data_IF_192386488864
#
_entry.id   IF_192386488864
#
_cell.length_a   1.000
_cell.length_b   1.000
_cell.length_c   1.000
_cell.angle_alpha   90.00
_cell.angle_beta   90.00
_cell.angle_gamma   90.00
#
_symmetry.space_group_name_H-M   'P 1'
#
loop_
_entity.id
_entity.type
_entity.pdbx_description
1 polymer ?
#
# COMPACT_ATOMS: atom_id res chain seq x y z
N UNK A 1 -20.62 10.03 1.55
CA UNK A 1 -19.53 9.50 0.34
C UNK A 1 -18.61 7.93 1.51
N UNK A 2 -18.57 6.76 1.04
CA UNK A 2 -17.75 5.96 1.36
C UNK A 2 -16.49 5.87 0.80
N UNK A 3 -15.23 5.79 1.64
CA UNK A 3 -14.17 5.67 0.80
C UNK A 3 -13.58 3.86 1.46
N UNK A 4 -13.29 3.43 0.35
CA UNK A 4 -12.41 2.34 0.79
C UNK A 4 -11.04 2.09 0.50
N UNK A 5 -10.32 2.25 1.84
CA UNK A 5 -8.33 1.94 2.02
C UNK A 5 -8.43 0.74 1.66
N UNK A 6 -7.23 0.14 0.85
CA UNK A 6 -6.43 -0.73 0.61
C UNK A 6 -5.53 -1.00 1.04
N UNK A 7 -5.35 -1.69 2.16
CA UNK A 7 -3.92 -2.18 3.51
C UNK A 7 -3.21 -3.47 2.80
N UNK A 8 -1.91 -3.33 2.98
CA UNK A 8 -1.28 -4.73 3.24
C UNK A 8 -0.56 -4.80 4.63
N UNK A 9 -0.36 -6.29 5.40
CA UNK A 9 0.19 -6.94 6.39
C UNK A 9 1.59 -6.88 5.64
N UNK A 10 2.42 -6.63 6.05
CA UNK A 10 4.11 -6.50 5.54
C UNK A 10 4.83 -6.97 6.52
N UNK A 11 5.88 -7.67 6.94
CA UNK A 11 7.28 -7.68 7.53
C UNK A 11 7.80 -6.44 8.14
N UNK A 12 7.68 -6.06 9.69
CA UNK A 12 8.41 -5.10 9.74
C UNK A 12 10.11 -5.35 9.39
N UNK A 13 10.82 -5.97 8.87
CA UNK A 13 11.97 -5.66 8.77
C UNK A 13 12.35 -5.44 7.20
N UNK A 14 13.87 -4.68 7.01
CA UNK A 14 14.40 -4.96 5.67
C UNK A 14 15.63 -6.02 5.49
N UNK A 15 15.39 -6.71 6.77
CA UNK A 15 16.37 -8.40 6.29
C UNK A 15 15.38 -9.09 5.96
N UNK A 16 14.97 -9.97 4.97
CA UNK A 16 14.05 -10.56 4.45
C UNK A 16 14.99 -12.18 4.76
N UNK A 17 15.10 -13.04 6.11
CA UNK A 17 15.31 -14.50 5.53
C UNK A 17 15.12 -15.41 4.97
N UNK A 18 15.30 -15.78 3.71
CA UNK A 18 14.92 -16.75 2.73
C UNK A 18 15.00 -18.11 3.39
N UNK A 19 13.88 -18.49 3.08
CA UNK A 19 14.42 -20.56 3.53
C UNK A 19 15.12 -21.27 2.50
N UNK A 20 16.54 -21.68 2.59
CA UNK A 20 16.63 -21.93 1.38
C UNK A 20 16.57 -23.43 0.91
N UNK A 21 15.53 -24.05 1.49
CA UNK A 21 14.64 -25.42 1.12
C UNK A 21 13.54 -24.94 0.15
N UNK A 22 12.71 -24.04 0.27
CA UNK A 22 11.75 -23.58 0.02
C UNK A 22 11.60 -22.31 -0.72
N UNK A 23 12.95 -21.63 -0.70
CA UNK A 23 12.84 -20.53 -1.52
C UNK A 23 11.97 -19.93 -0.95
N UNK A 24 11.28 -19.81 -0.03
CA UNK A 24 9.90 -18.62 0.42
C UNK A 24 10.45 -18.05 1.65
N UNK A 25 9.84 -16.68 1.43
CA UNK A 25 10.22 -15.75 3.02
C UNK A 25 9.82 -16.70 4.19
N UNK A 26 11.12 -16.32 5.10
CA UNK A 26 10.64 -16.90 6.59
C UNK A 26 9.67 -15.65 7.67
N UNK A 27 8.92 -15.78 7.29
CA UNK A 27 8.02 -15.17 8.44
C UNK A 27 8.08 -15.35 9.62
N UNK A 28 8.50 -16.23 10.26
CA UNK A 28 8.04 -16.76 11.59
C UNK A 28 9.06 -15.98 12.43
N UNK A 29 8.53 -15.41 13.45
CA UNK A 29 9.64 -14.43 14.33
C UNK A 29 9.39 -13.18 14.14
N UNK A 30 9.29 -12.35 12.69
CA UNK A 30 9.28 -11.06 12.46
C UNK A 30 7.75 -10.27 12.66
N UNK A 31 7.93 -9.23 13.48
CA UNK A 31 6.68 -8.57 13.45
C UNK A 31 6.10 -8.02 12.58
N UNK A 32 4.79 -7.82 11.99
CA UNK A 32 4.27 -8.14 11.05
C UNK A 32 3.67 -6.47 10.75
N UNK A 33 3.88 -5.41 10.13
CA UNK A 33 3.02 -4.08 10.06
C UNK A 33 1.84 -3.68 9.37
N UNK A 34 1.11 -2.79 9.13
CA UNK A 34 0.72 -2.04 8.15
C UNK A 34 1.60 -1.37 7.59
N UNK A 35 1.82 -1.71 5.86
CA UNK A 35 2.56 -1.03 5.19
C UNK A 35 2.58 1.03 5.32
N UNK A 36 3.89 1.15 5.59
CA UNK A 36 3.64 2.59 5.68
C UNK A 36 2.65 3.51 4.78
N UNK A 37 2.93 3.38 3.81
CA UNK A 37 2.29 3.72 2.63
C UNK A 37 0.64 3.54 2.95
N UNK A 38 0.22 2.57 3.16
CA UNK A 38 -0.83 2.14 3.34
C UNK A 38 -1.48 2.67 5.37
N UNK A 39 -0.42 2.77 5.79
CA UNK A 39 -1.56 3.49 6.55
C UNK A 39 -1.34 5.10 7.00
N UNK A 40 -0.36 5.65 5.94
CA UNK A 40 -0.65 7.03 5.37
C UNK A 40 -1.99 7.20 4.70
N UNK A 41 -2.30 6.48 3.78
CA UNK A 41 -3.55 6.58 3.39
C UNK A 41 -4.85 5.97 4.19
N UNK A 42 -4.36 5.19 5.26
CA UNK A 42 -5.62 5.25 6.04
C UNK A 42 -5.93 6.72 7.01
N UNK A 43 -4.64 7.49 7.23
CA UNK A 43 -4.93 9.08 7.64
C UNK A 43 -5.79 9.59 6.83
N UNK A 44 -5.20 10.00 5.60
CA UNK A 44 -5.51 10.44 4.39
C UNK A 44 -7.41 10.16 4.29
N UNK A 45 -7.71 9.13 4.68
CA UNK A 45 -9.19 9.21 4.71
C UNK A 45 -9.66 9.31 6.30
N UNK A 46 -9.52 9.28 6.96
CA UNK A 46 -10.18 9.84 8.08
C UNK A 46 -10.17 11.40 8.12
N UNK A 47 -8.92 11.57 7.99
CA UNK A 47 -9.32 13.63 7.65
C UNK A 47 -10.35 13.76 6.54
N UNK A 48 -10.56 13.04 5.82
CA UNK A 48 -11.67 13.37 4.94
C UNK A 48 -12.91 13.15 5.62
N UNK A 49 -12.93 12.17 6.32
CA UNK A 49 -14.29 11.71 6.88
C UNK A 49 -14.58 12.80 8.06
N UNK A 50 -13.65 13.14 8.90
CA UNK A 50 -13.35 14.35 10.04
C UNK A 50 -14.43 15.50 9.54
N UNK A 51 -13.60 15.85 7.63
CA UNK A 51 -13.83 17.05 7.39
C UNK A 51 -15.16 16.51 6.52
N UNK A 52 -16.05 15.81 5.89
CA UNK A 52 -17.09 16.02 5.00
C UNK A 52 -17.87 14.41 5.38
N UNK A 53 -17.48 13.75 6.64
CA UNK A 53 -18.75 12.95 7.02
C UNK A 53 -18.45 11.70 6.38
N UNK A 54 -17.41 11.39 5.74
CA UNK A 54 -17.45 10.03 4.99
C UNK A 54 -17.31 8.96 6.23
N UNK A 55 -17.48 7.55 5.39
CA UNK A 55 -17.15 6.25 5.88
C UNK A 55 -15.86 5.72 5.56
N UNK A 56 -15.53 5.54 6.58
CA UNK A 56 -13.92 4.70 6.02
C UNK A 56 -14.23 3.49 6.56
N UNK A 57 -14.05 2.24 5.26
CA UNK A 57 -14.09 1.04 4.97
C UNK A 57 -12.43 0.85 4.90
N UNK A 58 -11.54 -0.58 5.58
CA UNK A 58 -10.65 -0.69 5.32
C UNK A 58 -10.67 -2.22 4.82
N UNK A 59 -10.02 -2.63 3.60
CA UNK A 59 -9.76 -3.92 3.28
C UNK A 59 -8.85 -4.39 2.93
N UNK A 60 -8.03 -5.56 3.38
CA UNK A 60 -6.85 -6.00 2.99
C UNK A 60 -7.55 -7.57 2.00
N UNK A 61 -6.24 -8.53 1.44
CA UNK A 61 -6.11 -9.35 1.19
C UNK A 61 -4.99 -10.10 1.46
N UNK A 62 -5.33 -11.62 2.17
CA UNK A 62 -4.41 -11.80 3.07
C UNK A 62 -4.90 -13.14 3.21
N UNK A 63 -3.53 -13.90 4.25
CA UNK A 63 -4.30 -15.15 5.74
C UNK A 63 -4.78 -14.24 6.73
N UNK A 64 -5.24 -15.06 7.11
CA UNK A 64 -6.67 -14.96 8.71
C UNK A 64 -5.09 -13.84 9.52
N UNK A 65 -3.75 -14.19 9.66
CA UNK A 65 -3.17 -13.62 10.53
C UNK A 65 -3.16 -11.75 10.15
N UNK A 66 -3.65 -11.64 8.95
CA UNK A 66 -3.92 -10.09 8.80
C UNK A 66 -4.91 -9.24 9.13
N UNK A 67 -5.72 -10.21 9.97
CA UNK A 67 -6.77 -9.49 11.02
C UNK A 67 -5.84 -8.42 11.83
N UNK A 68 -4.63 -8.67 11.76
CA UNK A 68 -4.08 -7.29 13.04
C UNK A 68 -3.73 -6.66 12.49
N UNK A 69 -4.01 -5.96 10.72
CA UNK A 69 -3.68 -5.05 10.44
C UNK A 69 -5.04 -4.49 10.21
N UNK A 70 -5.75 -4.95 10.47
CA UNK A 70 -7.47 -4.60 10.49
C UNK A 70 -7.95 -4.30 11.54
N UNK A 71 -7.22 -4.68 12.90
CA UNK A 71 -7.99 -4.30 14.34
C UNK A 71 -7.06 -2.97 14.67
N UNK A 72 -5.76 -3.09 13.83
CA UNK A 72 -4.77 -1.58 13.84
C UNK A 72 -6.11 -0.12 13.41
N UNK A 73 -5.93 -0.30 12.01
CA UNK A 73 -7.02 0.27 11.39
C UNK A 73 -8.44 0.70 11.82
N UNK A 74 -8.92 -0.49 12.67
CA UNK A 74 -10.11 0.05 13.58
C UNK A 74 -9.96 0.91 14.76
N UNK A 75 -8.61 0.71 15.03
CA UNK A 75 -8.06 1.52 16.43
C UNK A 75 -7.92 2.77 15.87
N UNK A 76 -7.38 2.99 14.94
CA UNK A 76 -7.13 4.30 14.59
C UNK A 76 -8.51 4.94 14.17
N UNK A 77 -9.16 4.71 13.86
CA UNK A 77 -10.71 5.27 13.78
C UNK A 77 -11.34 4.65 12.99
N UNK A 78 -11.03 3.87 11.80
CA UNK A 78 -11.93 3.26 10.85
C UNK A 78 -13.40 2.84 11.07
N UNK A 79 -14.33 2.94 10.48
CA UNK A 79 -15.65 2.54 10.84
C UNK A 79 -15.92 0.87 9.79
N UNK A 80 -15.66 0.41 9.35
CA UNK A 80 -15.63 -0.92 8.67
C UNK A 80 -14.37 -1.48 8.62
N UNK A 81 -14.16 -2.97 8.94
CA UNK A 81 -13.15 -3.60 8.10
C UNK A 81 -13.25 -5.02 7.48
N UNK A 82 -12.81 -4.86 6.25
CA UNK A 82 -12.89 -6.63 5.41
C UNK A 82 -11.62 -7.41 5.19
N UNK A 83 -11.55 -8.64 5.62
CA UNK A 83 -10.44 -9.59 5.27
C UNK A 83 -11.25 -10.08 4.08
N UNK A 84 -10.23 -9.98 2.68
CA UNK A 84 -10.02 -11.34 1.39
C UNK A 84 -9.75 -12.16 1.71
N UNK A 85 -10.29 -13.58 2.27
CA UNK A 85 -9.12 -14.57 2.55
C UNK A 85 -9.83 -15.95 2.00
N UNK A 86 -9.30 -16.81 0.84
CA UNK A 86 -9.39 -17.84 0.35
C UNK A 86 -8.30 -18.57 -0.05
N UNK A 87 -8.18 -20.29 -0.10
CA UNK A 87 -6.80 -20.51 -0.41
C UNK A 87 -6.60 -20.42 -1.87
N UNK A 88 -7.94 -19.97 -2.63
CA UNK A 88 -8.12 -19.91 -4.29
C UNK A 88 -7.34 -18.36 -4.16
N UNK A 89 -6.88 -17.89 -3.02
CA UNK A 89 -6.31 -16.56 -3.46
C UNK A 89 -4.76 -16.85 -3.57
N UNK A 90 -4.45 -17.92 -3.13
CA UNK A 90 -3.23 -17.91 -2.60
C UNK A 90 -2.11 -18.23 -4.11
N UNK A 91 -0.91 -17.36 -3.48
CA UNK A 91 0.26 -17.58 -4.92
C UNK A 91 -0.37 -16.14 -5.73
N UNK A 92 -1.31 -15.44 -5.27
CA UNK A 92 -1.78 -14.45 -6.86
C UNK A 92 -0.43 -13.48 -6.56
N UNK A 93 -0.04 -12.89 -7.63
CA UNK A 93 0.83 -11.68 -8.53
C UNK A 93 -0.18 -10.81 -8.44
N UNK A 94 0.67 -9.35 -8.91
CA UNK A 94 -0.24 -7.65 -8.71
C UNK A 94 -1.54 -8.18 -9.54
N UNK A 95 -1.35 -8.86 -10.55
CA UNK A 95 -2.72 -8.88 -11.77
C UNK A 95 -3.98 -10.00 -10.91
N UNK A 96 -3.35 -10.90 -10.76
CA UNK A 96 -4.29 -11.54 -9.57
C UNK A 96 -5.18 -11.50 -8.50
N UNK A 97 -4.12 -10.42 -7.97
CA UNK A 97 -4.46 -9.55 -6.58
C UNK A 97 -5.27 -8.32 -7.20
N UNK A 98 -5.05 -7.58 -8.08
CA UNK A 98 -5.92 -6.63 -8.39
C UNK A 98 -7.17 -6.78 -9.11
N UNK A 99 -7.39 -7.91 -10.08
CA UNK A 99 -8.30 -8.73 -9.87
C UNK A 99 -9.79 -9.09 -8.78
N UNK A 100 -9.33 -9.59 -7.65
CA UNK A 100 -9.73 -10.11 -6.70
C UNK A 100 -10.54 -8.76 -5.50
N UNK A 101 -8.61 -7.90 -5.43
CA UNK A 101 -9.49 -6.86 -5.09
C UNK A 101 -10.44 -5.99 -5.30
N UNK A 102 -10.72 -5.80 -7.01
CA UNK A 102 -11.42 -4.64 -7.54
C UNK A 102 -12.88 -5.22 -7.41
N UNK A 103 -12.83 -6.65 -7.30
CA UNK A 103 -14.26 -7.59 -7.31
C UNK A 103 -14.96 -7.21 -5.51
N UNK A 104 -14.13 -7.35 -4.81
CA UNK A 104 -14.44 -7.21 -3.83
C UNK A 104 -14.94 -5.71 -3.90
N UNK A 105 -14.24 -4.61 -3.87
CA UNK A 105 -14.53 -2.90 -4.24
C UNK A 105 -15.85 -3.29 -4.72
N UNK A 106 -16.09 -3.90 -6.19
CA UNK A 106 -17.67 -3.55 -6.49
C UNK A 106 -18.85 -4.33 -5.65
N UNK A 107 -18.16 -5.50 -4.80
CA UNK A 107 -19.50 -6.09 -4.32
C UNK A 107 -19.58 -5.08 -2.91
N UNK A 108 -18.62 -4.25 -2.26
CA UNK A 108 -18.72 -3.20 -1.21
C UNK A 108 -19.13 -1.64 -1.79
N UNK A 109 -19.09 -1.17 -2.84
CA UNK A 109 -19.32 0.16 -3.35
C UNK A 109 -18.40 0.52 -2.66
N UNK A 110 -17.89 1.81 -3.07
CA UNK A 110 -17.08 3.16 -3.03
C UNK A 110 -16.93 4.83 -3.81
N UNK A 111 -17.13 5.44 -3.16
CA UNK A 111 -17.32 6.68 -3.99
C UNK A 111 -15.30 7.42 -4.31
N UNK A 112 -14.55 6.44 -3.49
CA UNK A 112 -13.29 6.43 -3.51
C UNK A 112 -12.77 5.58 -2.91
N UNK A 113 -11.47 5.45 -3.78
CA UNK A 113 -10.03 4.18 -3.40
C UNK A 113 -8.88 4.36 -3.17
N UNK A 114 -8.77 4.55 -1.82
CA UNK A 114 -6.95 4.88 -1.74
C UNK A 114 -6.60 3.77 -1.46
N UNK A 115 -4.92 3.59 -1.97
CA UNK A 115 -4.14 2.69 -1.64
C UNK A 115 -2.48 3.32 -1.23
N UNK A 116 -2.16 2.62 -0.81
CA UNK A 116 -0.35 3.39 -0.62
C UNK A 116 0.24 3.09 -2.05
N UNK A 117 1.15 4.32 -2.40
CA UNK A 117 2.08 3.75 -2.99
C UNK A 117 2.45 2.35 -3.83
N UNK A 118 2.88 1.71 -2.85
CA UNK A 118 3.52 0.41 -2.88
C UNK A 118 3.87 -0.57 -1.94
N UNK A 119 3.44 -1.68 -1.60
CA UNK A 119 4.19 -2.63 -0.52
C UNK A 119 5.78 -2.74 -0.43
N UNK A 120 6.52 -2.19 1.08
CA UNK A 120 7.67 -2.00 1.17
C UNK A 120 8.25 -3.61 1.04
N UNK A 121 7.66 -5.25 0.87
CA UNK A 121 7.89 -6.56 0.36
C UNK A 121 8.12 -6.60 -1.06
N UNK A 122 7.07 -5.75 -1.72
CA UNK A 122 7.22 -6.09 -3.23
C UNK A 122 7.71 -5.24 -4.26
N UNK A 123 7.72 -4.01 -3.70
CA UNK A 123 7.90 -2.29 -4.69
C UNK A 123 7.68 -2.53 -5.75
N UNK A 124 6.24 -3.43 -6.18
CA UNK A 124 5.90 -2.93 -7.53
C UNK A 124 5.09 -1.92 -8.37
N UNK A 125 4.56 -1.18 -6.93
CA UNK A 125 3.52 0.06 -7.41
C UNK A 125 2.15 -0.62 -8.44
N UNK A 126 2.31 -1.25 -8.66
CA UNK A 126 1.11 -2.03 -9.78
C UNK A 126 -0.59 -2.11 -9.39
N UNK A 127 -0.06 -2.76 -7.89
CA UNK A 127 -1.92 -2.82 -7.53
C UNK A 127 -3.17 -1.82 -7.71
N UNK A 128 -3.02 -0.54 -7.26
CA UNK A 128 -3.59 0.27 -6.92
C UNK A 128 -3.84 0.82 -8.84
N UNK A 129 -3.13 1.04 -9.33
CA UNK A 129 -3.19 1.55 -10.91
C UNK A 129 -3.91 0.40 -11.58
N UNK A 130 -3.82 -1.11 -11.60
CA UNK A 130 -4.62 -2.21 -12.22
C UNK A 130 -6.08 -1.99 -11.50
N UNK A 131 -6.55 -2.08 -9.84
CA UNK A 131 -7.19 -1.98 -9.32
C UNK A 131 -8.52 -0.82 -9.91
N UNK A 132 -7.75 0.38 -10.22
CA UNK A 132 -8.73 1.48 -11.35
C UNK A 132 -9.49 0.68 -12.25
N UNK A 133 -7.98 0.42 -13.24
CA UNK A 133 -8.57 -0.31 -14.56
C UNK A 133 -9.31 -1.05 -14.37
N UNK A 134 -9.62 -2.01 -13.69
CA UNK A 134 -10.34 -3.25 -13.57
C UNK A 134 -11.78 -2.75 -12.95
N UNK A 135 -11.89 -1.72 -12.41
CA UNK A 135 -13.16 -0.72 -11.92
C UNK A 135 -13.47 -0.10 -12.90
N UNK A 136 -12.54 0.52 -13.76
CA UNK A 136 -13.46 1.58 -15.12
C UNK A 136 -13.37 2.99 -14.72
N UNK A 137 -12.40 3.19 -13.31
CA UNK A 137 -12.77 4.66 -12.78
C UNK A 137 -10.80 5.17 -13.08
N UNK A 138 -11.11 6.15 -13.43
CA UNK A 138 -9.81 7.45 -12.82
C UNK A 138 -9.13 7.31 -11.56
N UNK A 139 -7.56 7.38 -11.86
CA UNK A 139 -6.55 7.15 -11.18
C UNK A 139 -5.59 8.28 -11.09
N UNK A 140 -5.50 8.66 -9.96
CA UNK A 140 -4.44 9.76 -9.70
C UNK A 140 -3.54 9.20 -8.36
N UNK A 141 -2.13 8.84 -9.31
CA UNK A 141 -1.19 8.27 -8.22
C UNK A 141 0.04 9.47 -7.93
N UNK A 142 0.71 9.22 -7.23
CA UNK A 142 1.65 9.58 -5.98
C UNK A 142 1.54 10.75 -5.39
N UNK A 143 0.32 10.65 -4.56
CA UNK A 143 -0.28 11.80 -4.27
C UNK A 143 0.60 12.26 -2.98
N UNK A 144 0.94 12.94 -2.78
CA UNK A 144 1.57 14.15 -1.69
C UNK A 144 0.87 15.17 -0.91
N UNK A 145 -1.09 15.42 -1.44
CA UNK A 145 -1.14 16.15 -0.30
C UNK A 145 -3.15 15.98 -1.37
N UNK A 146 -4.26 15.80 -0.05
CA UNK A 146 -5.42 15.87 -0.82
C UNK A 146 -6.10 16.47 0.34
N UNK A 147 -7.28 16.94 -0.42
CA UNK A 147 -8.55 17.98 0.03
C UNK A 147 -9.78 17.73 -0.94
N UNK A 148 -10.79 18.09 -0.27
CA UNK A 148 -12.07 17.96 -0.48
C UNK A 148 -12.76 19.30 -0.47
N UNK A 149 -13.22 19.65 -1.75
CA UNK A 149 -14.03 20.58 -1.97
C UNK A 149 -15.53 20.76 -1.72
N UNK A 150 -16.51 20.45 -0.45
CA UNK A 150 -17.67 20.35 -0.14
C UNK A 150 -18.94 21.27 -1.48
N UNK A 151 -18.13 21.96 -1.16
CA UNK A 151 -18.87 23.16 -2.39
C UNK A 151 -19.41 22.57 -3.93
N UNK A 152 -18.42 22.07 -3.97
CA UNK A 152 -18.17 21.60 -6.06
C UNK A 152 -18.40 19.96 -5.99
N UNK A 153 -18.44 19.38 -4.42
CA UNK A 153 -18.23 18.11 -5.09
C UNK A 153 -16.99 17.48 -5.29
N UNK A 154 -15.86 17.60 -5.12
CA UNK A 154 -14.20 17.55 -5.80
C UNK A 154 -13.69 17.42 -4.81
N UNK A 155 -13.24 16.07 -5.55
CA UNK A 155 -11.30 15.57 -4.46
C UNK A 155 -10.17 16.40 -4.88
N UNK A 156 -9.57 17.45 -4.37
CA UNK A 156 -8.38 18.08 -4.99
C UNK A 156 -7.07 17.23 -4.41
N UNK A 157 -6.47 16.76 -5.70
CA UNK A 157 -5.08 16.07 -5.30
C UNK A 157 -3.99 16.49 -5.99
N UNK A 158 -3.00 16.84 -5.10
CA UNK A 158 -1.70 17.56 -5.14
C UNK A 158 -0.65 16.59 -5.23
N UNK A 159 -0.57 15.50 -6.63
CA UNK A 159 0.56 14.80 -6.72
C UNK A 159 1.88 14.91 -7.09
N UNK A 160 2.91 14.22 -6.61
CA UNK A 160 4.41 14.22 -6.90
C UNK A 160 5.02 13.49 -8.24
N UNK A 161 5.59 14.51 -8.98
CA UNK A 161 6.37 14.05 -9.76
C UNK A 161 7.78 14.41 -9.26
N UNK A 162 9.10 13.52 -10.40
CA UNK A 162 10.19 13.68 -9.52
C UNK A 162 11.06 15.64 -9.73
N UNK A 163 10.50 16.19 -10.60
CA UNK A 163 10.62 17.53 -10.91
C UNK A 163 9.45 18.46 -10.74
N UNK A 164 8.26 18.14 -10.54
CA UNK A 164 7.50 19.05 -10.14
C UNK A 164 6.29 18.60 -9.29
N UNK A 165 5.50 19.10 -9.36
CA UNK A 165 3.62 19.08 -8.37
C UNK A 165 2.84 18.82 -9.87
N UNK A 166 1.57 18.44 -9.37
CA UNK A 166 0.16 18.88 -10.68
C UNK A 166 -0.72 18.78 -9.41
N UNK A 167 -1.67 19.48 -9.86
CA UNK A 167 -2.60 19.75 -8.94
C UNK A 167 -3.90 18.96 -9.32
N UNK A 168 -4.47 18.04 -9.34
CA UNK A 168 -5.96 17.62 -10.03
C UNK A 168 -7.21 17.71 -9.36
N UNK A 169 -8.18 18.04 -10.22
CA UNK A 169 -9.63 17.90 -9.22
C UNK A 169 -10.21 16.69 -9.96
N UNK A 170 -10.47 15.57 -9.19
CA UNK A 170 -11.70 14.89 -9.65
C UNK A 170 -12.76 15.13 -9.17
N UNK A 171 -13.83 14.60 -10.48
CA UNK A 171 -15.53 14.58 -9.35
C UNK A 171 -16.20 12.85 -9.52
N UNK A 172 -16.40 12.16 -8.58
CA UNK A 172 -17.24 11.39 -9.15
C UNK A 172 -16.50 10.24 -8.37
N UNK A 173 -16.09 8.57 -8.82
CA UNK A 173 -15.41 7.71 -8.68
C UNK A 173 -13.73 7.90 -8.83
N UNK A 174 -12.71 7.50 -7.51
CA UNK A 174 -11.92 7.88 -8.43
C UNK A 174 -10.87 6.66 -7.31
N UNK A 175 -9.64 6.25 -7.73
CA UNK A 175 -8.59 5.63 -6.89
C UNK A 175 -7.58 6.75 -7.13
N UNK A 176 -7.03 6.84 -5.64
CA UNK A 176 -5.60 7.65 -5.64
C UNK A 176 -4.97 6.58 -5.09
N UNK A 177 -3.24 6.50 -4.98
CA UNK A 177 -2.17 6.15 -4.84
C UNK A 177 -1.67 7.14 -4.07
N UNK A 178 -1.25 6.97 -2.44
CA UNK A 178 -0.87 7.61 -1.35
C UNK A 178 0.53 7.26 -1.03
N UNK A 179 1.45 8.73 -1.08
CA UNK A 179 3.12 8.37 -0.87
C UNK A 179 2.67 8.73 0.81
N UNK A 180 3.70 7.90 1.78
CA UNK A 180 3.74 8.05 3.23
C UNK A 180 4.56 9.34 3.82
N UNK A 181 4.59 10.02 2.84
CA UNK A 181 5.09 11.55 2.96
C UNK A 181 4.36 12.47 2.31
N UNK A 182 3.01 11.72 2.20
CA UNK A 182 1.52 13.39 2.40
C UNK A 182 1.71 13.43 4.04
N UNK A 183 0.91 12.56 4.82
CA UNK A 183 1.04 13.22 6.29
C UNK A 183 1.74 12.03 7.33
N UNK A 184 1.60 12.37 8.73
CA UNK A 184 2.32 11.40 9.90
C UNK A 184 0.95 10.92 10.24
N UNK A 185 0.60 9.47 10.08
CA UNK A 185 -0.05 9.05 10.53
C UNK A 185 -0.56 9.10 11.87
N UNK A 186 -2.25 9.30 12.25
CA UNK A 186 -1.99 9.27 13.59
C UNK A 186 -1.97 8.29 14.67
N UNK A 187 -2.07 8.14 16.07
CA UNK A 187 -1.49 7.09 16.86
C UNK A 187 -2.73 6.74 17.06
N UNK A 188 -3.12 5.18 17.40
CA UNK A 188 -4.50 4.79 18.09
C UNK A 188 -5.01 5.52 19.04
N UNK A 189 -6.80 5.36 18.86
CA UNK A 189 -7.15 6.01 20.47
C UNK A 189 -6.74 5.14 21.19
N UNK A 190 -7.23 5.17 22.53
CA UNK A 190 -7.14 4.40 23.73
C UNK A 190 -8.30 3.33 23.52
N UNK A 191 -9.70 4.80 23.62
CA UNK A 191 -11.20 4.22 23.70
C UNK A 191 -11.15 2.90 21.76
N UNK A 192 -10.87 3.22 21.08
CA UNK A 192 -10.51 2.70 19.99
C UNK A 192 -10.03 1.07 19.70
N UNK A 193 -9.41 1.31 21.09
CA UNK A 193 -7.95 0.40 21.02
C UNK A 193 -9.11 -1.03 21.54
N UNK A 194 -9.62 -0.51 23.12
CA UNK A 194 -10.76 -1.20 23.61
C UNK A 194 -12.09 -2.03 23.00
N UNK A 195 -12.77 -0.69 22.00
CA UNK A 195 -13.64 -0.89 21.18
C UNK A 195 -13.70 -1.95 19.92
N UNK A 196 -11.94 -1.90 19.47
CA UNK A 196 -11.68 -2.84 18.17
C UNK A 196 -12.49 -4.35 18.18
N UNK A 197 -12.18 -4.46 19.43
CA UNK A 197 -12.11 -6.49 19.50
C UNK A 197 -13.55 -6.62 19.31
N UNK A 198 -14.61 -5.65 19.51
CA UNK A 198 -16.16 -5.86 19.45
C UNK A 198 -16.32 -5.09 17.82
N UNK A 199 -15.56 -4.81 17.44
CA UNK A 199 -16.41 -4.67 16.00
C UNK A 199 -16.04 -5.81 15.40
N UNK A 200 -16.76 -6.08 14.45
CA UNK A 200 -17.09 -6.96 13.32
C UNK A 200 -15.90 -7.10 12.18
N UNK A 201 -15.15 -7.95 11.92
CA UNK A 201 -14.60 -7.98 11.17
C UNK A 201 -15.29 -9.40 9.83
N UNK A 202 -15.73 -7.68 8.60
CA UNK A 202 -16.22 -8.73 7.72
C UNK A 202 -15.21 -9.73 6.89
N UNK A 203 -15.56 -10.98 6.48
CA UNK A 203 -14.85 -11.63 5.84
C UNK A 203 -15.39 -11.95 4.22
N UNK A 204 -14.38 -12.06 3.40
CA UNK A 204 -15.19 -12.23 1.97
C UNK A 204 -14.29 -12.87 1.37
N UNK A 205 -14.84 -14.28 0.97
CA UNK A 205 -14.44 -15.40 0.48
C UNK A 205 -14.02 -15.57 -1.37
N UNK A 206 -13.97 -16.49 -2.11
CA UNK A 206 -14.36 -17.03 -3.37
C UNK A 206 -15.68 -16.90 -3.81
N UNK A 207 -16.10 -17.23 -2.82
CA UNK A 207 -17.67 -17.30 -3.27
C UNK A 207 -18.77 -16.15 -3.35
N UNK A 208 -17.75 -15.27 -2.40
CA UNK A 208 -18.79 -13.81 -2.40
C UNK A 208 -18.15 -12.61 -3.50
N UNK A 209 -17.37 -12.68 -4.34
CA UNK A 209 -17.41 -12.23 -5.21
C UNK A 209 -17.18 -12.99 -7.09
N UNK A 210 -17.43 -11.87 -8.04
CA UNK A 210 -17.64 -12.66 -9.54
C UNK A 210 -16.35 -12.35 -9.80
N UNK A 211 -15.26 -13.27 -9.70
CA UNK A 211 -14.57 -13.39 -10.66
C UNK A 211 -13.71 -14.57 -11.34
N UNK A 212 -13.08 -14.64 -12.27
CA UNK A 212 -13.16 -16.17 -13.18
C UNK A 212 -12.03 -16.74 -12.29
N UNK A 213 -12.26 -18.28 -12.20
CA UNK A 213 -10.86 -18.74 -11.39
C UNK A 213 -10.13 -18.86 -12.05
N UNK A 214 -9.83 -18.43 -13.11
CA UNK A 214 -8.95 -19.36 -14.39
C UNK A 214 -8.42 -17.48 -14.12
N UNK A 215 -8.49 -16.56 -13.40
CA UNK A 215 -7.84 -15.12 -13.46
C UNK A 215 -7.05 -14.96 -11.76
N UNK A 216 -7.23 -15.73 -10.71
CA UNK A 216 -6.64 -15.78 -9.52
C UNK A 216 -6.01 -16.72 -9.02
N UNK A 217 -5.60 -16.21 -8.41
CA UNK A 217 -3.90 -17.31 -7.67
C UNK A 217 -2.97 -17.94 -8.31
N UNK A 218 -2.25 -18.73 -8.19
CA UNK A 218 -1.06 -18.90 -8.84
C UNK A 218 -1.29 -19.28 -9.96
N UNK A 219 -2.72 -19.53 -10.58
CA UNK A 219 -3.29 -20.16 -11.95
C UNK A 219 -2.89 -19.20 -12.66
N UNK A 220 -4.04 -18.27 -11.83
CA UNK A 220 -3.97 -16.64 -12.48
C UNK A 220 -2.91 -15.70 -12.66
N UNK A 221 -2.16 -16.32 -12.42
CA UNK A 221 -0.42 -15.44 -12.09
C UNK A 221 0.34 -15.34 -13.57
N UNK A 222 0.14 -14.57 -14.05
CA UNK A 222 1.16 -14.41 -15.53
C UNK A 222 2.44 -14.42 -14.98
N UNK A 223 2.89 -13.76 -13.54
CA UNK A 223 4.40 -14.31 -13.17
C UNK A 223 4.57 -15.08 -12.14
N UNK A 224 5.56 -15.52 -12.32
CA UNK A 224 6.08 -16.83 -11.17
C UNK A 224 7.41 -16.46 -10.79
N UNK A 225 7.92 -16.98 -9.63
CA UNK A 225 9.07 -16.53 -9.34
C UNK A 225 10.27 -17.80 -9.66
N UNK A 226 10.88 -17.01 -10.12
CA UNK A 226 11.87 -17.95 -10.88
C UNK A 226 13.26 -18.52 -9.75
N UNK A 227 13.30 -17.48 -9.05
CA UNK A 227 14.74 -17.49 -8.24
C UNK A 227 14.41 -16.28 -7.39
N UNK A 228 15.19 -16.56 -6.44
CA UNK A 228 15.41 -15.60 -4.86
C UNK A 228 16.54 -15.49 -4.32
N UNK A 229 17.30 -14.09 -4.35
CA UNK A 229 18.86 -13.98 -3.51
C UNK A 229 19.16 -12.66 -2.95
N UNK A 230 19.58 -12.99 -1.87
CA UNK A 230 20.00 -12.12 -0.91
C UNK A 230 20.91 -11.08 -1.48
N UNK A 231 20.95 -10.13 -1.88
CA UNK A 231 22.29 -8.76 -2.40
C UNK A 231 22.79 -8.89 -1.17
N UNK A 232 24.16 -9.34 -1.43
CA UNK A 232 25.46 -8.96 -0.12
C UNK A 232 25.99 -7.66 -1.18
N UNK A 233 26.07 -6.36 -0.36
CA UNK A 233 26.83 -5.36 -0.71
C UNK A 233 28.61 -5.75 0.08
N UNK A 234 29.40 -6.08 -0.83
CA UNK A 234 30.75 -5.96 -0.45
C UNK A 234 30.98 -4.44 -0.43
N UNK A 235 30.99 -3.62 0.43
CA UNK A 235 31.57 -2.14 0.99
C UNK A 235 32.85 -2.60 1.20
N UNK A 236 33.92 -2.22 0.25
CA UNK A 236 34.90 -1.57 0.53
C UNK A 236 35.04 0.02 0.73
N UNK A 237 35.22 -0.13 2.24
CA UNK A 237 35.27 1.57 2.57
C UNK A 237 36.73 1.71 2.63
N UNK A 238 36.88 3.10 2.09
CA UNK A 238 38.44 3.44 1.88
C UNK A 238 38.12 4.91 3.36
N UNK A 239 38.53 5.24 4.37
CA UNK A 239 38.65 6.13 4.92
C UNK A 239 39.62 6.83 4.59
N UNK A 240 39.60 8.05 4.17
CA UNK A 240 40.74 9.48 3.83
C UNK A 240 40.40 10.53 4.83
N UNK A 241 41.40 10.82 5.25
CA UNK A 241 41.76 12.08 5.95
C UNK A 241 42.15 13.22 4.68
N UNK A 242 41.79 14.34 4.74
CA UNK A 242 42.00 15.21 3.30
C UNK A 242 41.23 16.45 4.05
N UNK A 243 42.41 17.63 3.79
CA UNK A 243 41.18 18.81 3.96
C UNK A 243 40.38 19.17 2.89
N UNK A 244 39.40 20.32 3.45
CA UNK A 244 38.25 20.15 2.50
C UNK A 244 38.23 20.56 1.16
N UNK A 245 39.20 21.23 0.92
CA UNK A 245 39.68 21.28 -0.69
C UNK A 245 40.10 20.12 -1.15
N UNK A 246 40.55 19.62 -0.72
CA UNK A 246 41.26 18.04 -1.59
C UNK A 246 40.05 17.21 -2.05
N UNK A 247 39.14 16.98 0.07
CA UNK A 247 38.08 15.80 0.10
C UNK A 247 37.04 15.95 -1.10
N UNK A 248 36.83 17.56 -1.93
CA UNK A 248 35.68 17.96 -2.24
C UNK A 248 36.23 17.47 -3.97
N UNK A 249 37.58 17.19 -4.08
CA UNK A 249 38.35 16.97 -5.37
C UNK A 249 37.79 15.80 -5.84
N UNK A 250 38.14 14.85 -5.12
CA UNK A 250 38.02 13.20 -4.61
C UNK A 250 36.70 13.22 -4.73
N UNK A 251 35.71 13.38 -4.03
CA UNK A 251 34.20 13.04 -4.45
C UNK A 251 34.12 13.23 -5.80
N UNK A 252 34.24 15.04 -6.32
CA UNK A 252 33.90 14.79 -7.47
C UNK A 252 34.47 14.28 -8.50
N UNK A 253 35.59 13.71 -8.21
CA UNK A 253 36.29 13.16 -9.57
C UNK A 253 35.74 11.45 -9.14
N UNK A 254 35.15 10.98 -8.37
CA UNK A 254 34.85 9.63 -8.06
C UNK A 254 33.51 9.66 -8.21
N UNK A 255 32.48 10.62 -8.54
CA UNK A 255 30.92 11.25 -9.09
C UNK A 255 31.26 11.11 -10.32
N UNK A 256 32.31 11.70 -10.97
CA UNK A 256 32.75 12.00 -12.43
C UNK A 256 32.92 10.70 -13.13
N UNK A 257 33.79 9.93 -12.75
CA UNK A 257 34.16 8.83 -13.00
C UNK A 257 33.27 7.52 -12.99
N UNK A 258 31.94 7.60 -12.53
CA UNK A 258 30.79 6.71 -12.67
C UNK A 258 29.89 7.47 -13.28
N UNK A 259 30.15 8.78 -13.87
CA UNK A 259 29.11 8.77 -14.72
C UNK A 259 27.51 9.65 -13.93
N UNK A 260 28.08 10.37 -12.60
CA UNK A 260 26.62 10.09 -11.93
C UNK A 260 26.61 11.94 -11.75
N UNK A 261 27.46 12.90 -12.48
CA UNK A 261 27.47 14.83 -12.67
C UNK A 261 28.30 14.01 -14.06
#
# INVERSE_FOLDING_TARGET
MKIIVCIKQVPNTTEIKIDPITNTLKRDGVPSIINPDDKTAIEAALQLKEKCGATVTVLTMGPTQAEKALREALAMGADEAFLLTDRAFAGSDTLATSTIIAAAIKKLGADIVFCGRQAIDGDTAQVGPQISEHLGIPQITYAAAIDYDASREVLVVKRQFEDRYQTLEVKGQCLVTILSTLDTPRYMNVWDIVDQDEKEIGIITFADIEVDPAEIGLKGSPTKVKSTATKQFDKTIETLELDPESAAKVIADALKSRHLI
#
